data_IF_149745091248
#
_entry.id   IF_149745091248
#
_cell.length_a   1.000
_cell.length_b   1.000
_cell.length_c   1.000
_cell.angle_alpha   90.00
_cell.angle_beta   90.00
_cell.angle_gamma   90.00
#
_symmetry.space_group_name_H-M   'P 1'
#
loop_
_entity.id
_entity.type
_entity.pdbx_description
1 polymer ?
#
# COMPACT_ATOMS: atom_id res chain seq x y z
N UNK A 1 -30.58 34.43 -14.25
CA UNK A 1 -29.09 34.69 -13.11
C UNK A 1 -28.87 32.94 -13.07
N UNK A 2 -27.77 32.86 -12.94
CA UNK A 2 -26.89 31.62 -13.52
C UNK A 2 -27.12 30.76 -12.39
N UNK A 3 -27.08 29.98 -13.53
CA UNK A 3 -27.11 28.17 -13.30
C UNK A 3 -26.11 27.50 -12.26
N UNK A 4 -26.35 27.30 -10.78
CA UNK A 4 -25.05 27.03 -9.99
C UNK A 4 -24.51 25.39 -10.64
N UNK A 5 -23.21 25.35 -11.37
CA UNK A 5 -23.09 23.96 -11.73
C UNK A 5 -22.70 23.80 -10.39
N UNK A 6 -23.38 22.18 -10.26
CA UNK A 6 -22.97 21.12 -9.36
C UNK A 6 -21.55 20.29 -10.42
N UNK A 7 -20.76 20.51 -9.78
CA UNK A 7 -19.34 19.90 -9.79
C UNK A 7 -19.83 18.62 -8.91
N UNK A 8 -20.47 17.41 -9.96
CA UNK A 8 -20.26 15.89 -9.38
C UNK A 8 -18.76 15.65 -10.01
N UNK A 9 -17.85 15.45 -8.86
CA UNK A 9 -16.75 15.09 -9.28
C UNK A 9 -16.43 13.26 -9.38
N UNK A 10 -17.00 13.09 -10.34
CA UNK A 10 -17.01 11.39 -10.39
C UNK A 10 -15.45 11.76 -10.10
N UNK A 11 -15.09 10.08 -9.14
CA UNK A 11 -13.99 9.66 -9.00
C UNK A 11 -13.12 9.17 -10.00
N UNK A 12 -12.51 9.58 -10.41
CA UNK A 12 -11.21 9.55 -11.42
C UNK A 12 -10.23 9.61 -11.21
N UNK A 13 -9.11 8.28 -11.44
CA UNK A 13 -8.02 8.23 -11.09
C UNK A 13 -7.23 8.96 -11.93
N UNK A 14 -6.21 9.98 -11.25
CA UNK A 14 -5.61 11.15 -12.27
C UNK A 14 -4.21 10.89 -13.05
N UNK A 15 -4.41 11.05 -14.43
CA UNK A 15 -3.61 10.89 -15.73
C UNK A 15 -1.81 10.67 -14.50
N UNK A 16 -1.10 10.03 -14.89
CA UNK A 16 0.30 9.60 -14.00
C UNK A 16 -0.19 8.78 -12.65
N UNK A 17 -1.16 8.07 -12.22
CA UNK A 17 -0.73 7.24 -11.13
C UNK A 17 -0.36 6.39 -11.32
N UNK A 18 0.57 5.19 -10.88
CA UNK A 18 1.08 4.46 -10.59
C UNK A 18 0.86 2.75 -9.44
N UNK A 19 0.90 2.18 -9.78
CA UNK A 19 0.80 1.26 -8.69
C UNK A 19 1.32 1.22 -7.55
N UNK A 20 -0.20 0.57 -6.58
CA UNK A 20 0.80 0.40 -5.06
C UNK A 20 0.26 -0.94 -4.60
N UNK A 21 0.64 -1.70 -3.39
CA UNK A 21 -0.16 -2.96 -3.05
C UNK A 21 0.35 -2.98 -1.75
N UNK A 22 -0.15 -3.26 -0.96
CA UNK A 22 0.12 -3.98 0.55
C UNK A 22 -0.11 -5.22 0.88
N UNK A 23 1.11 -5.98 1.21
CA UNK A 23 1.14 -7.45 1.33
C UNK A 23 0.94 -7.38 3.06
N UNK A 24 0.24 -8.39 3.58
CA UNK A 24 0.38 -8.75 4.70
C UNK A 24 1.39 -9.80 4.74
N UNK A 25 1.89 -10.36 6.00
CA UNK A 25 3.59 -11.08 5.97
C UNK A 25 3.30 -11.45 7.29
N UNK A 26 2.95 -12.91 7.46
CA UNK A 26 3.28 -13.94 8.38
C UNK A 26 4.61 -13.99 8.52
N UNK A 27 5.37 -13.51 9.00
CA UNK A 27 6.84 -14.02 9.00
C UNK A 27 7.16 -13.94 10.50
N UNK A 28 8.17 -14.26 11.11
CA UNK A 28 9.06 -14.13 12.39
C UNK A 28 8.25 -12.97 13.61
N UNK A 29 8.02 -12.17 12.65
CA UNK A 29 6.77 -10.85 12.87
C UNK A 29 6.00 -10.78 12.13
N UNK A 30 4.46 -10.60 12.43
CA UNK A 30 3.56 -10.14 11.50
C UNK A 30 3.44 -8.64 11.29
N UNK A 31 3.74 -8.65 10.23
CA UNK A 31 3.44 -7.06 9.21
C UNK A 31 2.96 -6.90 8.14
N UNK A 32 3.08 -5.81 7.64
CA UNK A 32 2.35 -5.32 6.20
C UNK A 32 3.34 -4.54 5.44
N UNK A 33 3.88 -5.13 4.45
CA UNK A 33 4.27 -4.06 3.66
C UNK A 33 3.83 -3.32 2.61
N UNK A 34 4.11 -2.02 2.48
CA UNK A 34 3.53 -0.78 1.47
C UNK A 34 4.63 -0.48 0.77
N UNK A 35 3.90 -0.95 -0.55
CA UNK A 35 5.00 -0.70 -1.52
C UNK A 35 4.07 0.62 -2.69
N UNK A 36 5.39 1.01 -3.01
CA UNK A 36 4.86 2.17 -4.21
C UNK A 36 5.64 1.88 -5.84
N UNK A 37 4.78 1.73 -6.55
CA UNK A 37 5.91 1.51 -7.90
C UNK A 37 6.06 3.35 -8.32
N UNK A 38 7.69 3.28 -7.88
CA UNK A 38 8.20 4.54 -8.27
C UNK A 38 9.97 4.90 -8.81
N UNK A 39 9.87 5.26 -10.30
CA UNK A 39 11.34 5.02 -11.14
C UNK A 39 11.83 3.68 -11.23
N UNK A 40 10.54 2.70 -11.92
CA UNK A 40 10.88 1.44 -12.50
C UNK A 40 10.43 0.12 -11.41
N UNK A 41 10.85 0.37 -9.75
CA UNK A 41 10.59 -0.52 -8.47
C UNK A 41 9.31 -0.39 -8.01
N UNK A 42 9.36 -0.81 -6.75
CA UNK A 42 8.67 -0.89 -5.95
C UNK A 42 9.51 -0.41 -4.31
N UNK A 43 9.25 0.79 -4.39
CA UNK A 43 9.68 1.60 -3.05
C UNK A 43 9.27 0.71 -1.94
N UNK A 44 9.56 -0.28 -0.55
CA UNK A 44 8.83 -0.70 0.02
C UNK A 44 9.31 -0.04 1.64
N UNK A 45 8.53 -0.02 2.52
CA UNK A 45 7.87 0.16 3.87
C UNK A 45 7.78 -0.94 4.66
N UNK A 46 8.11 -1.76 5.66
CA UNK A 46 7.33 -2.93 6.57
C UNK A 46 6.47 -1.82 7.79
N UNK A 47 5.16 -2.11 7.94
CA UNK A 47 4.72 -1.12 8.84
C UNK A 47 4.23 -2.48 10.19
N UNK A 48 5.17 -2.46 10.99
CA UNK A 48 5.14 -3.60 12.00
C UNK A 48 3.37 -4.07 12.41
N UNK A 49 2.48 -2.97 12.90
CA UNK A 49 1.33 -2.83 13.06
C UNK A 49 0.29 -2.35 11.97
N UNK A 50 0.70 -2.45 10.89
CA UNK A 50 -0.07 -2.08 9.86
C UNK A 50 -0.41 -0.68 9.74
N UNK A 51 -1.12 -0.41 8.72
CA UNK A 51 -1.75 0.80 8.50
C UNK A 51 -2.63 1.44 9.35
N UNK A 52 -2.80 2.78 9.76
CA UNK A 52 -4.25 2.81 11.04
C UNK A 52 -5.05 3.68 9.84
N UNK A 53 -6.72 3.39 10.39
CA UNK A 53 -7.33 3.81 9.56
C UNK A 53 -8.03 5.18 10.33
N UNK A 54 -7.61 5.22 11.66
CA UNK A 54 -7.86 6.77 12.32
C UNK A 54 -7.12 7.74 11.82
N UNK A 55 -7.27 8.90 11.11
CA UNK A 55 -6.97 10.12 10.81
C UNK A 55 -6.18 10.57 12.03
N UNK A 56 -4.58 11.48 11.35
CA UNK A 56 -3.83 11.78 12.21
C UNK A 56 -2.98 10.00 12.84
N UNK A 57 -3.76 9.42 13.62
CA UNK A 57 -2.70 8.42 13.86
C UNK A 57 -1.19 8.06 13.52
N UNK A 58 -0.46 7.73 14.21
CA UNK A 58 0.70 7.78 13.61
C UNK A 58 1.38 6.26 13.51
N UNK A 59 1.42 6.11 12.61
CA UNK A 59 2.22 4.47 12.09
C UNK A 59 3.56 4.10 12.16
N UNK A 60 4.55 3.63 12.62
CA UNK A 60 5.96 3.28 12.24
C UNK A 60 6.21 2.90 11.19
N UNK A 61 6.59 3.07 10.14
CA UNK A 61 6.96 2.50 8.50
C UNK A 61 8.43 2.62 8.48
N UNK A 62 8.77 1.01 7.83
CA UNK A 62 10.42 1.39 8.02
C UNK A 62 10.84 1.00 6.92
N UNK A 63 11.10 1.55 6.08
CA UNK A 63 12.09 1.78 4.51
C UNK A 63 13.05 0.46 4.28
N UNK A 64 12.43 -0.75 3.42
CA UNK A 64 13.21 -1.63 3.30
C UNK A 64 14.05 -2.04 2.22
N UNK A 65 14.71 -2.54 1.37
CA UNK A 65 15.10 -2.90 -0.01
C UNK A 65 13.84 -2.86 -1.09
N UNK A 66 14.46 -1.86 -2.00
CA UNK A 66 13.42 -2.00 -3.17
C UNK A 66 13.00 -3.09 -3.86
N UNK A 67 11.87 -3.22 -4.23
CA UNK A 67 11.22 -4.75 -4.91
C UNK A 67 11.52 -4.48 -6.45
N UNK A 68 11.17 -5.60 -7.25
CA UNK A 68 10.95 -5.87 -8.70
C UNK A 68 9.79 -5.64 -8.64
N UNK A 69 9.32 -4.83 -9.71
CA UNK A 69 7.54 -4.42 -10.07
C UNK A 69 6.61 -6.14 -10.30
N UNK A 70 7.02 -7.01 -10.66
CA UNK A 70 6.74 -8.68 -10.63
C UNK A 70 6.51 -8.88 -9.48
N UNK A 71 6.92 -8.71 -8.17
CA UNK A 71 6.45 -8.85 -7.09
C UNK A 71 5.08 -8.63 -6.60
N UNK A 72 4.72 -7.85 -7.36
CA UNK A 72 3.52 -6.46 -7.07
C UNK A 72 2.55 -7.92 -6.95
N UNK A 73 1.89 -8.32 -7.86
CA UNK A 73 1.30 -9.35 -7.65
C UNK A 73 1.45 -10.80 -6.58
N UNK A 74 2.54 -10.61 -5.85
CA UNK A 74 2.67 -12.09 -5.50
C UNK A 74 2.11 -12.42 -4.28
N UNK A 75 1.16 -13.67 -4.28
CA UNK A 75 0.42 -14.43 -2.79
C UNK A 75 1.43 -15.59 -2.87
N UNK A 76 1.27 -16.06 -1.18
CA UNK A 76 2.24 -17.24 -1.20
C UNK A 76 2.99 -17.61 0.02
N UNK A 77 3.80 -18.79 0.38
CA UNK A 77 4.83 -19.04 1.35
C UNK A 77 6.09 -18.87 0.86
N UNK A 78 6.51 -18.14 1.58
CA UNK A 78 8.06 -18.05 1.26
C UNK A 78 8.90 -19.20 1.71
N UNK A 79 10.05 -19.74 1.64
CA UNK A 79 10.37 -20.92 2.42
C UNK A 79 10.85 -20.92 3.71
N UNK A 80 11.11 -21.54 4.23
CA UNK A 80 11.88 -21.42 5.55
C UNK A 80 13.09 -21.19 5.03
N UNK A 81 14.28 -20.48 5.95
CA UNK A 81 15.65 -20.35 5.56
C UNK A 81 16.20 -19.52 4.66
N UNK A 82 14.76 -19.21 3.55
CA UNK A 82 14.87 -18.12 3.01
C UNK A 82 14.72 -16.39 3.54
N UNK A 83 15.44 -15.59 3.32
CA UNK A 83 14.81 -13.78 3.86
C UNK A 83 13.73 -13.79 3.53
N UNK A 84 13.05 -13.02 4.35
CA UNK A 84 11.21 -13.16 4.28
C UNK A 84 10.83 -14.26 4.68
N UNK A 85 11.01 -14.94 5.23
CA UNK A 85 10.10 -16.63 5.36
C UNK A 85 8.75 -15.96 6.22
N UNK A 86 8.14 -17.23 5.52
CA UNK A 86 6.43 -16.66 5.71
C UNK A 86 5.42 -16.77 4.63
N UNK A 87 4.08 -16.67 5.61
CA UNK A 87 3.19 -16.41 4.41
C UNK A 87 2.94 -15.04 4.27
N UNK A 88 2.74 -14.91 2.90
CA UNK A 88 2.57 -13.48 2.21
C UNK A 88 1.20 -13.84 1.07
N UNK A 89 0.43 -12.72 1.64
CA UNK A 89 -1.21 -12.13 1.61
C UNK A 89 -1.01 -11.06 0.31
N UNK A 90 -1.63 -11.18 -0.73
CA UNK A 90 -1.74 -9.76 -1.44
C UNK A 90 -3.39 -8.83 -0.46
N UNK A 91 -2.87 -8.06 0.59
CA UNK A 91 -3.81 -7.82 1.20
C UNK A 91 -4.36 -6.41 0.89
N UNK A 92 -3.87 -5.69 -0.16
CA UNK A 92 -4.47 -4.65 -0.58
C UNK A 92 -3.71 -4.13 -2.11
N UNK A 93 -4.52 -3.52 -3.05
CA UNK A 93 -3.88 -3.00 -4.05
C UNK A 93 -4.80 -2.32 -4.89
N UNK A 94 -4.08 -1.39 -5.77
CA UNK A 94 -4.39 -0.03 -6.64
C UNK A 94 -3.80 0.76 -7.29
N UNK A 95 -4.01 2.00 -7.00
CA UNK A 95 -2.98 2.92 -7.71
C UNK A 95 -3.26 4.19 -6.66
N UNK A 96 -1.97 5.05 -6.50
CA UNK A 96 -1.38 5.71 -5.61
C UNK A 96 -1.01 7.07 -6.94
N UNK A 97 -0.87 8.56 -6.44
CA UNK A 97 -0.20 9.61 -6.72
C UNK A 97 0.14 10.33 -5.70
N UNK A 98 1.12 11.20 -6.01
CA UNK A 98 1.59 11.89 -5.67
C UNK A 98 0.48 13.49 -5.64
N UNK A 99 0.18 13.99 -4.17
CA UNK A 99 -0.71 14.92 -3.93
C UNK A 99 0.08 15.98 -4.12
N UNK A 100 1.56 16.05 -3.28
CA UNK A 100 2.42 17.53 -3.56
C UNK A 100 3.88 16.93 -4.22
N UNK A 101 4.56 17.39 -4.53
CA UNK A 101 5.98 16.97 -5.20
C UNK A 101 6.96 16.63 -3.76
N UNK A 102 7.10 15.53 -4.39
CA UNK A 102 8.02 14.39 -2.80
C UNK A 102 9.07 15.28 -2.96
N UNK A 103 9.31 14.92 -1.34
CA UNK A 103 10.80 15.66 -0.97
C UNK A 103 11.79 14.29 -0.14
N UNK A 104 12.92 14.67 0.02
CA UNK A 104 13.76 13.17 0.46
C UNK A 104 12.97 12.72 1.96
N UNK A 105 12.04 13.33 2.38
CA UNK A 105 12.10 13.05 4.03
C UNK A 105 10.20 13.42 4.01
N UNK A 106 9.49 13.47 3.32
CA UNK A 106 8.45 13.66 2.97
C UNK A 106 7.54 12.83 1.70
N UNK A 107 6.73 12.07 1.63
CA UNK A 107 5.56 11.97 0.41
C UNK A 107 3.90 11.96 0.81
N UNK A 108 3.41 12.85 0.85
CA UNK A 108 1.99 13.20 0.37
C UNK A 108 1.33 12.43 -0.44
N UNK A 109 0.49 11.52 -0.40
CA UNK A 109 0.07 10.80 -1.33
C UNK A 109 -1.92 10.76 -1.24
N UNK A 110 -2.16 10.37 -2.32
CA UNK A 110 -3.58 9.60 -2.09
C UNK A 110 -3.36 8.33 -2.58
N UNK A 111 -4.45 7.30 -1.97
CA UNK A 111 -4.69 5.87 -1.97
C UNK A 111 -5.85 5.85 -3.00
N UNK A 112 -5.94 4.65 -4.04
CA UNK A 112 -7.04 4.46 -4.33
C UNK A 112 -7.34 3.04 -4.53
N UNK A 113 -7.28 2.12 -3.65
CA UNK A 113 -7.28 0.86 -3.84
C UNK A 113 -8.39 -0.04 -3.47
N UNK A 114 -8.11 -1.31 -3.27
CA UNK A 114 -9.26 -2.10 -2.62
C UNK A 114 -9.99 -1.80 -1.26
N UNK A 115 -8.92 -1.04 -0.45
CA UNK A 115 -9.11 -1.29 1.44
C UNK A 115 -8.38 -0.01 1.49
N UNK A 116 -7.61 0.37 1.10
CA UNK A 116 -7.11 1.86 1.47
C UNK A 116 -7.56 2.65 0.73
N UNK A 117 -7.89 3.96 0.72
CA UNK A 117 -8.61 5.11 0.17
C UNK A 117 -7.88 6.36 1.09
N UNK A 118 -7.95 7.33 0.12
CA UNK A 118 -8.11 9.37 0.72
C UNK A 118 -6.52 9.56 0.70
N UNK A 119 -5.96 10.58 1.36
CA UNK A 119 -4.93 11.10 1.72
C UNK A 119 -3.95 10.44 2.79
N UNK A 120 -2.65 10.52 2.52
CA UNK A 120 -1.58 10.13 3.36
C UNK A 120 -0.60 10.53 3.19
N UNK A 121 -0.02 10.78 4.40
CA UNK A 121 1.56 11.56 4.69
C UNK A 121 2.40 10.00 4.84
N UNK A 122 3.90 9.98 4.35
CA UNK A 122 4.70 9.34 4.98
C UNK A 122 6.12 10.46 5.24
N UNK A 123 6.42 10.11 6.07
CA UNK A 123 7.14 11.47 6.76
C UNK A 123 8.37 10.73 7.73
N UNK A 124 9.71 10.83 7.10
CA UNK A 124 10.92 10.37 7.86
C UNK A 124 11.19 10.69 9.19
N UNK A 125 11.51 10.35 9.93
CA UNK A 125 11.68 10.68 11.22
C UNK A 125 13.13 11.23 11.50
N UNK A 126 12.98 12.31 12.30
CA UNK A 126 14.27 12.93 12.61
C UNK A 126 15.41 12.46 13.76
N UNK A 127 16.48 13.00 13.98
CA UNK A 127 17.15 12.48 15.08
C UNK A 127 17.90 11.65 15.72
N UNK A 128 18.32 11.52 16.70
CA UNK A 128 19.50 10.32 16.41
C UNK A 128 18.33 8.78 16.77
N UNK A 129 17.50 8.79 17.37
CA UNK A 129 16.65 7.56 17.06
C UNK A 129 16.40 6.93 15.48
N UNK A 130 16.64 7.60 14.57
CA UNK A 130 16.33 7.20 13.42
C UNK A 130 17.87 7.50 12.44
N UNK A 131 19.08 6.84 13.06
CA UNK A 131 20.65 7.13 12.73
C UNK A 131 20.88 6.35 11.25
N UNK A 132 20.09 5.20 11.08
CA UNK A 132 20.07 4.60 9.41
C UNK A 132 19.31 5.16 8.64
N UNK A 133 18.16 6.35 9.00
CA UNK A 133 17.24 7.44 8.26
C UNK A 133 16.54 6.49 8.11
N UNK A 134 16.02 5.39 8.15
CA UNK A 134 14.85 3.99 7.31
C UNK A 134 13.84 4.31 8.44
N UNK A 135 13.70 4.98 9.24
CA UNK A 135 12.16 5.20 10.19
C UNK A 135 11.49 6.42 9.60
N UNK A 136 9.69 6.16 9.08
CA UNK A 136 9.25 6.95 8.32
C UNK A 136 7.78 7.03 9.37
N UNK A 137 7.28 7.53 9.70
CA UNK A 137 5.95 8.06 9.79
C UNK A 137 4.85 7.47 8.74
N UNK A 138 3.55 6.27 8.57
CA UNK A 138 2.75 6.49 8.21
C UNK A 138 1.41 7.23 8.73
N UNK A 139 0.60 8.07 8.53
CA UNK A 139 -0.23 8.93 8.88
C UNK A 139 -1.36 9.13 7.74
N UNK A 140 -2.54 8.68 8.00
CA UNK A 140 -3.93 8.84 7.24
C UNK A 140 -3.89 10.37 7.80
N UNK A 141 -4.19 11.24 6.09
CA UNK A 141 -5.39 12.27 6.64
C UNK A 141 -6.82 12.44 6.68
N UNK A 142 -6.99 13.79 7.11
CA UNK A 142 -8.07 13.72 7.05
C UNK A 142 -9.17 14.77 6.02
N UNK A 143 -10.26 13.55 5.69
CA UNK A 143 -10.58 14.24 4.27
C UNK A 143 -12.60 13.43 4.12
N UNK A 144 -13.07 14.05 3.68
CA UNK A 144 -14.46 13.46 3.08
C UNK A 144 -14.80 12.32 3.01
N UNK A 145 -13.77 11.54 2.26
CA UNK A 145 -13.49 9.93 1.72
C UNK A 145 -13.73 8.91 2.80
N UNK A 146 -15.04 8.27 2.91
CA UNK A 146 -15.27 7.54 3.31
C UNK A 146 -14.41 6.28 3.83
N UNK A 147 -13.72 6.07 4.75
CA UNK A 147 -13.10 4.77 5.07
C UNK A 147 -13.97 3.46 4.97
N UNK A 148 -13.54 2.96 3.27
CA UNK A 148 -14.39 1.80 2.88
C UNK A 148 -13.78 0.72 3.76
N UNK A 149 -14.71 0.23 4.78
CA UNK A 149 -14.95 -1.41 5.34
C UNK A 149 -13.88 -2.00 6.15
N UNK A 150 -14.01 -2.39 7.75
CA UNK A 150 -13.24 -3.09 8.30
C UNK A 150 -12.64 -4.03 7.41
N UNK A 151 -11.41 -3.94 6.98
CA UNK A 151 -10.89 -4.93 6.27
C UNK A 151 -10.68 -6.33 6.85
N UNK A 152 -11.28 -7.30 6.25
CA UNK A 152 -11.54 -8.24 6.22
C UNK A 152 -10.12 -8.80 5.80
N UNK A 153 -9.37 -9.66 7.10
CA UNK A 153 -8.12 -10.33 6.67
C UNK A 153 -8.13 -11.16 5.80
N UNK A 154 -8.65 -10.94 4.34
CA UNK A 154 -8.98 -11.07 3.52
C UNK A 154 -7.84 -11.10 2.18
N UNK A 155 -7.29 -12.14 1.22
CA UNK A 155 -6.40 -11.27 0.13
C UNK A 155 -7.43 -10.96 -0.78
N UNK A 156 -6.78 -9.55 -1.79
CA UNK A 156 -8.32 -9.33 -2.85
C UNK A 156 -7.28 -9.80 -3.97
N UNK A 157 -6.70 -10.64 -3.80
CA UNK A 157 -6.12 -11.34 -5.22
C UNK A 157 -7.24 -12.57 -5.28
N UNK A 158 -6.96 -13.86 -4.18
CA UNK A 158 -7.88 -14.76 -4.15
C UNK A 158 -9.02 -15.40 -3.23
N UNK A 159 -9.42 -14.19 -2.39
CA UNK A 159 -10.31 -14.31 -1.73
C UNK A 159 -9.84 -14.80 -0.30
N UNK A 160 -9.04 -15.17 0.05
CA UNK A 160 -8.19 -16.23 0.74
C UNK A 160 -7.80 -15.93 1.87
N UNK A 161 -8.09 -16.57 3.37
CA UNK A 161 -7.38 -16.27 4.52
C UNK A 161 -6.21 -16.43 4.60
N UNK A 162 -5.29 -15.92 5.76
CA UNK A 162 -3.86 -16.02 5.81
C UNK A 162 -3.55 -17.81 6.03
N UNK A 163 -4.43 -18.31 6.89
CA UNK A 163 -4.40 -19.85 6.60
C UNK A 163 -4.82 -20.33 5.33
N UNK A 164 -5.69 -20.12 4.81
CA UNK A 164 -5.64 -20.53 3.63
C UNK A 164 -4.60 -20.97 2.83
N UNK A 165 -3.51 -19.58 2.68
CA UNK A 165 -2.67 -19.43 1.77
C UNK A 165 -1.53 -20.05 2.41
N UNK A 166 -1.02 -20.55 3.80
CA UNK A 166 -0.47 -21.34 3.95
C UNK A 166 -0.22 -22.61 4.05
N UNK A 167 -1.53 -23.34 3.25
CA UNK A 167 -2.11 -24.24 3.62
C UNK A 167 -2.03 -24.81 2.11
N UNK A 168 -2.47 -23.82 0.70
CA UNK A 168 -2.55 -24.14 -0.31
C UNK A 168 -1.52 -23.97 -1.31
N UNK A 169 -0.39 -23.10 -0.40
CA UNK A 169 0.97 -22.62 -1.32
C UNK A 169 0.05 -21.45 -2.24
N UNK A 170 1.04 -20.56 -3.11
CA UNK A 170 1.29 -19.32 -3.61
C UNK A 170 0.60 -19.41 -5.01
N UNK A 171 -0.08 -18.24 -5.43
CA UNK A 171 -0.52 -17.52 -6.45
C UNK A 171 0.37 -16.36 -6.72
N UNK A 172 0.92 -16.51 -8.32
CA UNK A 172 1.47 -14.72 -8.72
C UNK A 172 0.38 -14.54 -9.66
N UNK A 173 -0.17 -13.75 -9.81
CA UNK A 173 -0.94 -13.06 -10.67
C UNK A 173 -0.04 -12.71 -11.83
N UNK A 174 -0.37 -12.38 -13.05
CA UNK A 174 -0.10 -12.09 -14.13
C UNK A 174 0.41 -10.67 -14.37
N UNK A 175 1.42 -9.94 -15.20
CA UNK A 175 2.10 -9.18 -14.91
C UNK A 175 0.65 -7.86 -15.48
N UNK A 176 -0.46 -8.49 -15.91
CA UNK A 176 -1.41 -7.60 -16.59
C UNK A 176 -2.76 -6.87 -15.43
N UNK A 177 -1.94 -7.24 -14.13
CA UNK A 177 -3.15 -7.18 -12.97
C UNK A 177 -3.52 -5.62 -13.03
N UNK A 178 -2.76 -4.59 -13.75
CA UNK A 178 -2.69 -3.03 -14.06
C UNK A 178 -3.25 -2.58 -15.12
N UNK A 179 -4.01 -3.58 -15.96
CA UNK A 179 -4.67 -3.58 -17.10
C UNK A 179 -5.75 -2.27 -16.70
N UNK A 180 -5.81 -1.52 -18.42
CA UNK A 180 -5.75 -0.11 -18.89
C UNK A 180 -7.99 0.18 -18.64
N UNK A 181 -8.10 -0.67 -18.30
CA UNK A 181 -10.26 -0.65 -17.73
C UNK A 181 -10.60 0.13 -17.23
N UNK A 182 -9.87 1.24 -17.25
CA UNK A 182 -10.09 2.63 -16.52
C UNK A 182 -9.97 3.99 -17.38
N UNK A 183 -9.55 3.41 -18.76
CA UNK A 183 -9.11 4.74 -19.96
C UNK A 183 -10.35 4.81 -20.42
N UNK A 184 -11.72 4.60 -19.97
CA UNK A 184 -12.96 4.74 -21.16
C UNK A 184 -13.60 5.94 -20.89
#
# INVERSE_FOLDING_TARGET
MSRCDEHDSSGETPEGAACYVVHHHAASHDHFDLRLELDGVLKSWALPKGPSLSPGEKRLAIEVADHALDYAGFEGVIPTGRYGAGTVMLWDRGRWWATHPPTPDQLDIALRGEKLHGAWTLKRMSGKRNADGKQWLMIRRHGDDQAVLAPEDRSVLSGRSMDEIAEQGGKRAQPDLFTDDDRA
#
